data_IF_185114670495
#
_entry.id   IF_185114670495
#
_cell.length_a   1.000
_cell.length_b   1.000
_cell.length_c   1.000
_cell.angle_alpha   90.00
_cell.angle_beta   90.00
_cell.angle_gamma   90.00
#
_symmetry.space_group_name_H-M   'P 1'
#
loop_
_entity.id
_entity.type
_entity.pdbx_description
1 polymer ?
#
# COMPACT_ATOMS: atom_id res chain seq x y z
N UNK A 1 10.36 11.10 -7.97
CA UNK A 1 9.36 10.75 -7.14
C UNK A 1 7.97 10.98 -7.66
N UNK A 2 7.88 12.21 -7.30
CA UNK A 2 6.28 13.00 -7.74
C UNK A 2 5.56 12.15 -8.81
N UNK A 3 5.94 12.23 -9.78
CA UNK A 3 5.43 11.60 -11.02
C UNK A 3 4.64 10.62 -10.88
N UNK A 4 5.59 9.31 -9.74
CA UNK A 4 5.72 8.20 -9.56
C UNK A 4 4.22 8.61 -8.24
N UNK A 5 4.51 9.36 -7.16
CA UNK A 5 3.02 9.88 -6.93
C UNK A 5 1.86 10.17 -7.29
N UNK A 6 2.05 10.90 -8.13
CA UNK A 6 0.62 11.05 -9.35
C UNK A 6 -0.08 9.60 -9.84
N UNK A 7 1.00 9.17 -10.26
CA UNK A 7 -0.09 7.57 -10.95
C UNK A 7 0.05 6.45 -9.97
N UNK A 8 1.04 6.56 -8.79
CA UNK A 8 -0.25 5.31 -7.81
C UNK A 8 -1.22 6.14 -6.93
N UNK A 9 -1.19 7.83 -6.74
CA UNK A 9 -2.50 8.48 -6.37
C UNK A 9 -3.74 7.84 -7.42
N UNK A 10 -3.66 8.19 -8.80
CA UNK A 10 -4.48 7.38 -9.30
C UNK A 10 -5.03 6.30 -9.83
N UNK A 11 -3.78 5.60 -9.58
CA UNK A 11 -4.15 3.90 -9.37
C UNK A 11 -4.76 3.55 -8.48
N UNK A 12 -4.89 4.19 -7.09
CA UNK A 12 -5.30 4.16 -5.70
C UNK A 12 -7.12 4.26 -5.85
N UNK A 13 -7.48 5.67 -6.20
CA UNK A 13 -8.50 6.20 -6.81
C UNK A 13 -9.30 4.85 -7.28
N UNK A 14 -8.85 4.83 -8.58
CA UNK A 14 -9.26 3.75 -9.73
C UNK A 14 -9.51 2.62 -9.12
N UNK A 15 -8.62 1.66 -8.66
CA UNK A 15 -8.74 0.31 -7.86
C UNK A 15 -10.08 1.00 -6.96
N UNK A 16 -10.33 1.83 -5.78
CA UNK A 16 -11.54 2.03 -4.93
C UNK A 16 -12.87 1.69 -5.38
N UNK A 17 -12.15 2.72 -6.61
CA UNK A 17 -13.94 2.92 -7.66
C UNK A 17 -14.72 1.63 -7.87
N UNK A 18 -13.89 0.59 -8.08
CA UNK A 18 -14.02 -0.71 -8.66
C UNK A 18 -13.99 -1.58 -7.71
N UNK A 19 -13.92 -1.09 -6.48
CA UNK A 19 -13.22 -2.33 -5.36
C UNK A 19 -12.49 -3.44 -5.48
N UNK A 20 -11.62 -2.97 -6.32
CA UNK A 20 -10.21 -3.94 -6.49
C UNK A 20 -9.16 -3.62 -5.57
N UNK A 21 -9.37 -4.70 -4.67
CA UNK A 21 -8.73 -4.52 -3.55
C UNK A 21 -7.11 -5.15 -3.77
N UNK A 22 -7.05 -6.28 -4.64
CA UNK A 22 -5.45 -5.97 -5.04
C UNK A 22 -4.81 -4.84 -5.64
N UNK A 23 -5.32 -4.66 -6.18
CA UNK A 23 -4.73 -3.29 -7.21
C UNK A 23 -4.45 -2.37 -5.80
N UNK A 24 -5.14 -1.88 -5.05
CA UNK A 24 -5.59 -1.20 -3.62
C UNK A 24 -4.24 -1.17 -2.94
N UNK A 25 -4.19 -2.33 -2.99
CA UNK A 25 -2.84 -2.82 -1.81
C UNK A 25 -1.49 -2.43 -2.78
N UNK A 26 -1.91 -2.84 -3.87
CA UNK A 26 -0.27 -2.26 -4.28
C UNK A 26 -0.42 -0.65 -4.52
N UNK A 27 -1.06 -0.16 -5.21
CA UNK A 27 -1.07 1.21 -4.93
C UNK A 27 -0.42 2.07 -3.34
N UNK A 28 -1.28 1.56 -2.33
CA UNK A 28 -1.20 1.65 -1.46
C UNK A 28 0.64 1.07 -0.95
N UNK A 29 0.84 0.31 -1.09
CA UNK A 29 2.57 0.02 -0.85
C UNK A 29 3.30 0.86 -1.80
N UNK A 30 2.97 0.94 -2.76
CA UNK A 30 4.21 2.21 -3.91
C UNK A 30 3.96 3.43 -2.84
N UNK A 31 3.17 4.01 -3.13
CA UNK A 31 2.89 5.19 -2.45
C UNK A 31 3.03 5.14 -0.79
N UNK A 32 2.92 4.38 -0.19
CA UNK A 32 3.94 4.05 1.53
C UNK A 32 5.51 4.12 1.25
N UNK A 33 5.76 3.33 0.15
CA UNK A 33 7.72 3.48 0.23
C UNK A 33 8.28 4.73 -0.20
N UNK A 34 7.20 5.84 -1.13
CA UNK A 34 7.62 6.96 -1.44
C UNK A 34 7.51 7.98 -0.40
N UNK A 35 6.15 7.58 0.69
CA UNK A 35 6.27 8.83 1.76
C UNK A 35 7.01 8.66 3.05
N UNK A 36 7.27 7.12 2.93
CA UNK A 36 8.38 6.71 3.96
C UNK A 36 10.38 7.20 3.73
N UNK A 37 10.06 7.33 1.83
CA UNK A 37 11.22 7.79 1.41
C UNK A 37 11.89 9.65 1.43
N UNK A 38 10.59 10.30 1.41
CA UNK A 38 10.48 11.40 2.10
C UNK A 38 9.95 11.93 3.38
N UNK A 39 10.16 11.14 4.29
CA UNK A 39 10.03 11.32 5.65
C UNK A 39 9.01 11.50 6.24
N UNK A 40 7.72 11.40 5.58
CA UNK A 40 6.37 11.20 5.82
C UNK A 40 5.89 9.90 6.34
N UNK A 41 6.12 9.42 7.75
CA UNK A 41 6.20 8.24 8.18
C UNK A 41 4.47 8.20 8.45
N UNK A 42 4.33 8.75 8.92
CA UNK A 42 2.76 9.23 9.58
C UNK A 42 1.74 9.05 8.82
N UNK A 43 1.77 9.92 7.37
CA UNK A 43 0.58 9.71 6.29
C UNK A 43 0.92 7.78 5.68
N UNK A 44 1.95 7.38 5.36
CA UNK A 44 2.50 6.10 5.03
C UNK A 44 1.40 5.33 5.85
N UNK A 45 1.26 5.31 7.31
CA UNK A 45 0.83 4.39 8.49
C UNK A 45 -1.06 4.98 7.90
N UNK A 46 -0.96 5.94 8.26
CA UNK A 46 -2.91 6.27 7.68
C UNK A 46 -3.01 5.70 6.47
N UNK A 47 -2.37 5.71 5.40
CA UNK A 47 -2.53 5.19 4.14
C UNK A 47 -2.24 3.49 4.46
N UNK A 48 -1.57 2.90 4.77
CA UNK A 48 -1.60 1.61 5.05
C UNK A 48 -2.62 0.63 5.91
N UNK A 49 -3.41 1.95 7.14
CA UNK A 49 -4.17 1.10 7.63
C UNK A 49 -6.13 0.99 7.00
N UNK A 50 -6.26 1.29 5.99
CA UNK A 50 -6.93 1.33 5.14
C UNK A 50 -6.67 -0.10 4.01
N UNK A 51 -5.73 -0.94 3.77
CA UNK A 51 -5.61 -2.02 3.49
C UNK A 51 -5.07 -3.32 4.40
N UNK A 52 -4.89 -3.05 5.60
CA UNK A 52 -4.61 -4.13 7.03
C UNK A 52 -5.05 -5.54 6.65
N UNK A 53 -6.67 -4.76 6.98
CA UNK A 53 -7.29 -6.09 6.88
C UNK A 53 -6.72 -7.33 5.68
N UNK A 54 -6.37 -7.07 4.52
CA UNK A 54 -5.97 -7.49 3.36
C UNK A 54 -4.89 -8.34 3.66
N UNK A 55 -4.11 -8.02 4.29
CA UNK A 55 -2.92 -8.70 5.10
C UNK A 55 -3.15 -9.91 6.17
N UNK A 56 -3.83 -9.48 7.00
CA UNK A 56 -5.24 -10.51 7.76
C UNK A 56 -5.64 -11.35 8.02
N UNK A 57 -5.83 -11.40 6.41
CA UNK A 57 -6.85 -11.89 6.21
C UNK A 57 -6.41 -13.86 5.92
N UNK A 58 -7.26 -15.19 6.07
CA UNK A 58 -6.47 -16.00 5.61
C UNK A 58 -5.83 -16.25 4.19
N UNK A 59 -6.42 -15.51 3.50
CA UNK A 59 -6.49 -16.15 2.42
C UNK A 59 -5.21 -15.41 1.72
N UNK A 60 -4.45 -14.52 2.66
CA UNK A 60 -3.18 -13.73 2.31
C UNK A 60 -1.79 -14.50 2.03
N UNK A 61 -1.63 -15.14 1.02
CA UNK A 61 -0.55 -15.91 1.02
C UNK A 61 1.01 -14.99 1.28
N UNK A 62 1.90 -15.08 2.22
CA UNK A 62 3.16 -13.99 2.06
C UNK A 62 4.05 -14.41 0.85
N UNK A 63 4.00 -15.65 0.30
CA UNK A 63 5.00 -15.84 -0.57
C UNK A 63 4.80 -14.72 -1.62
N UNK A 64 3.66 -14.36 -1.70
CA UNK A 64 2.97 -13.92 -3.45
C UNK A 64 4.08 -12.32 -2.89
N UNK A 65 4.59 -11.94 -3.62
CA UNK A 65 5.79 -10.42 -3.79
C UNK A 65 4.86 -9.33 -3.17
N UNK A 66 3.42 -9.21 -4.05
CA UNK A 66 3.01 -7.84 -3.31
C UNK A 66 2.73 -7.83 -1.77
N UNK A 67 1.96 -8.97 -1.36
CA UNK A 67 1.85 -9.30 -0.19
C UNK A 67 2.88 -9.63 0.99
N UNK A 68 4.01 -9.97 0.44
CA UNK A 68 5.48 -9.78 1.21
C UNK A 68 5.95 -8.32 1.12
N UNK A 69 6.24 -7.89 0.24
CA UNK A 69 6.33 -5.99 -0.03
C UNK A 69 5.39 -5.21 1.23
N UNK A 70 4.14 -5.26 1.34
CA UNK A 70 3.17 -4.73 1.81
C UNK A 70 3.09 -5.64 3.70
N UNK A 71 3.76 -6.31 3.75
CA UNK A 71 4.28 -7.12 5.37
C UNK A 71 5.00 -5.99 5.53
N UNK A 72 6.20 -5.86 4.74
CA UNK A 72 7.49 -5.46 5.08
C UNK A 72 7.19 -3.81 5.36
N UNK A 73 6.72 -3.04 5.05
CA UNK A 73 6.61 -1.97 4.72
C UNK A 73 5.77 -1.81 5.92
N UNK A 74 4.38 -2.32 6.26
CA UNK A 74 4.02 -2.59 7.66
C UNK A 74 4.69 -2.43 8.95
N UNK A 75 5.74 -3.80 8.73
CA UNK A 75 6.31 -3.99 10.24
C UNK A 75 7.48 -2.77 10.15
N UNK A 76 7.72 -2.37 9.14
CA UNK A 76 8.64 -0.74 9.06
C UNK A 76 8.09 0.41 9.44
N UNK A 77 6.65 0.47 9.39
CA UNK A 77 5.40 1.38 10.07
C UNK A 77 5.44 1.08 11.49
N UNK A 78 5.40 0.03 12.17
CA UNK A 78 5.14 -0.32 13.38
C UNK A 78 6.19 0.36 14.19
#
# INVERSE_FOLDING_TARGET
RELAGDCFGKALEISRSQGARALELRAVTSLGKILVADGERKKALELMSGVVDLLESPESDPSLPDIREALELKNQLS
#
